data_IF_871384099054
#
_entry.id   IF_871384099054
#
_cell.length_a   1.000
_cell.length_b   1.000
_cell.length_c   1.000
_cell.angle_alpha   90.00
_cell.angle_beta   90.00
_cell.angle_gamma   90.00
#
_symmetry.space_group_name_H-M   'P 1'
#
loop_
_entity.id
_entity.type
_entity.pdbx_description
1 polymer ?
#
# COMPACT_ATOMS: atom_id res chain seq x y z
N UNK A 1 -19.42 12.68 -3.54
CA UNK A 1 -19.01 14.07 -3.19
C UNK A 1 -17.73 13.54 -2.46
N UNK A 2 -16.33 14.04 -3.06
CA UNK A 2 -15.42 14.12 -2.84
C UNK A 2 -14.66 14.90 -0.87
N UNK A 3 -14.41 13.92 -0.09
CA UNK A 3 -14.36 14.71 1.15
C UNK A 3 -13.03 15.73 1.22
N UNK A 4 -12.20 16.02 0.46
CA UNK A 4 -11.32 16.90 -0.13
C UNK A 4 -11.23 17.81 -0.88
N UNK A 5 -10.79 18.90 -1.34
CA UNK A 5 -10.23 19.75 -2.60
C UNK A 5 -8.91 19.98 -2.51
N UNK A 6 -8.67 20.19 -3.68
CA UNK A 6 -7.41 20.50 -4.40
C UNK A 6 -7.92 22.33 -5.06
N UNK A 7 -6.72 23.34 -4.55
CA UNK A 7 -6.60 24.31 -5.84
C UNK A 7 -6.32 24.27 -6.88
N UNK A 8 -6.65 24.93 -7.68
CA UNK A 8 -6.48 25.25 -9.53
C UNK A 8 -5.37 25.96 -9.24
N UNK A 9 -4.13 25.80 -10.21
CA UNK A 9 -2.86 26.43 -10.36
C UNK A 9 -3.41 27.61 -10.38
N UNK A 10 -4.39 28.19 -10.96
CA UNK A 10 -4.98 29.39 -11.24
C UNK A 10 -5.80 29.78 -9.49
N UNK A 11 -6.12 29.07 -9.16
CA UNK A 11 -6.35 29.22 -7.74
C UNK A 11 -5.93 29.24 -6.57
N UNK A 12 -4.39 28.83 -6.65
CA UNK A 12 -3.52 28.95 -5.72
C UNK A 12 -2.56 30.58 -6.27
N UNK A 13 -2.54 30.57 -7.04
CA UNK A 13 -2.11 32.34 -7.78
C UNK A 13 -2.82 33.53 -7.13
N UNK A 14 -4.46 33.39 -7.32
CA UNK A 14 -5.29 33.73 -6.48
C UNK A 14 -5.08 34.19 -5.16
N UNK A 15 -4.67 32.68 -4.50
CA UNK A 15 -4.98 32.99 -2.55
C UNK A 15 -3.54 33.70 -2.57
N UNK A 16 -2.56 33.60 -2.81
CA UNK A 16 -0.84 34.17 -3.08
C UNK A 16 -1.11 35.43 -2.95
N UNK A 17 -2.02 35.93 -4.24
CA UNK A 17 -2.51 37.42 -4.17
C UNK A 17 -3.07 37.88 -3.21
N UNK A 18 -4.04 37.63 -2.57
CA UNK A 18 -4.94 37.66 -1.56
C UNK A 18 -4.06 37.72 -0.25
N UNK A 19 -2.96 36.20 0.23
CA UNK A 19 -2.47 36.50 0.89
C UNK A 19 -1.50 37.43 1.58
N UNK A 20 -0.94 38.05 0.49
CA UNK A 20 0.18 39.26 -0.18
C UNK A 20 -0.67 40.26 0.26
N UNK A 21 -1.82 40.55 -0.20
CA UNK A 21 -2.07 42.04 0.04
C UNK A 21 -2.93 42.20 1.68
N UNK A 22 -3.05 41.07 2.20
CA UNK A 22 -3.05 40.87 3.67
C UNK A 22 -1.88 41.08 4.95
N UNK A 23 -0.88 41.74 3.93
CA UNK A 23 0.29 41.18 4.39
C UNK A 23 0.78 39.89 5.63
N UNK A 24 0.49 39.24 5.49
CA UNK A 24 0.45 37.72 6.14
C UNK A 24 1.38 36.84 5.38
N UNK A 25 2.36 36.37 6.12
CA UNK A 25 3.29 35.22 5.59
C UNK A 25 2.08 33.51 5.68
N UNK A 26 2.36 32.28 5.07
CA UNK A 26 1.69 31.14 5.44
C UNK A 26 1.69 30.83 6.92
N UNK A 27 3.14 31.38 7.30
CA UNK A 27 3.14 30.57 9.18
C UNK A 27 1.64 31.60 10.15
N UNK A 28 1.97 32.90 9.76
CA UNK A 28 1.11 34.31 10.63
C UNK A 28 -0.26 33.20 10.18
N UNK A 29 -0.62 33.32 8.71
CA UNK A 29 -1.87 32.77 8.14
C UNK A 29 -2.59 31.49 8.86
N UNK A 30 -1.41 30.83 9.63
CA UNK A 30 -1.82 29.32 9.58
C UNK A 30 -2.03 29.41 11.53
N UNK A 31 -1.71 30.64 11.77
CA UNK A 31 -1.66 30.62 13.25
C UNK A 31 -3.76 31.72 13.23
N UNK A 32 -3.44 32.65 12.73
CA UNK A 32 -4.98 33.19 12.20
C UNK A 32 -6.02 32.25 11.97
N UNK A 33 -6.13 31.10 11.24
CA UNK A 33 -7.16 30.57 10.57
C UNK A 33 -7.01 30.03 11.60
N UNK A 34 -6.66 29.22 13.01
CA UNK A 34 -6.21 28.34 13.65
C UNK A 34 -5.89 26.55 13.18
N UNK A 35 -5.54 26.83 11.84
CA UNK A 35 -4.99 25.48 10.90
C UNK A 35 -3.52 25.25 11.48
N UNK A 36 -3.31 23.74 11.20
CA UNK A 36 -1.98 23.62 11.13
C UNK A 36 -1.07 24.00 9.82
N UNK A 37 0.15 24.30 10.16
CA UNK A 37 0.99 24.77 8.88
C UNK A 37 1.33 24.03 7.99
N UNK A 38 0.84 22.77 7.98
CA UNK A 38 0.88 21.68 6.57
C UNK A 38 -0.37 21.63 6.00
N UNK A 39 -1.44 21.93 6.44
CA UNK A 39 -2.83 22.63 6.00
C UNK A 39 -2.54 23.30 5.05
N UNK A 40 -2.12 24.53 5.54
CA UNK A 40 -2.11 25.76 5.04
C UNK A 40 -0.97 25.44 3.91
N UNK A 41 0.28 25.42 4.28
CA UNK A 41 1.05 25.14 2.94
C UNK A 41 0.46 23.69 1.90
N UNK A 42 -0.36 22.65 2.05
CA UNK A 42 -0.66 21.72 1.43
C UNK A 42 -2.08 22.52 -0.01
N UNK A 43 -2.61 24.04 1.22
CA UNK A 43 -3.75 24.32 0.63
C UNK A 43 -2.95 25.51 -1.09
N UNK A 44 -1.28 25.55 -0.42
CA UNK A 44 -1.19 26.91 -1.42
C UNK A 44 0.47 26.23 -2.86
N UNK A 45 0.25 24.62 -1.91
CA UNK A 45 1.17 24.07 -2.72
C UNK A 45 -0.08 22.83 -3.81
N UNK A 46 -1.12 23.13 -4.01
CA UNK A 46 -1.95 22.26 -4.78
C UNK A 46 -2.50 20.56 -4.60
N UNK A 47 -2.23 20.42 -3.00
CA UNK A 47 -2.41 19.12 -2.72
C UNK A 47 -3.19 19.44 -1.88
N UNK A 48 -4.02 17.89 -2.25
CA UNK A 48 -5.23 17.52 -1.16
C UNK A 48 -5.69 17.97 0.25
N UNK A 49 -6.75 18.89 0.33
CA UNK A 49 -6.85 18.74 2.13
C UNK A 49 -8.87 19.09 2.34
N UNK A 50 -9.13 18.79 3.63
CA UNK A 50 -10.36 18.50 3.86
C UNK A 50 -11.06 19.43 3.43
N UNK A 51 -12.46 19.49 2.96
CA UNK A 51 -13.17 20.24 2.29
C UNK A 51 -13.41 21.84 3.66
N UNK A 52 -13.64 21.46 4.86
CA UNK A 52 -13.88 21.96 5.83
C UNK A 52 -12.95 23.12 6.09
N UNK A 53 -11.19 23.06 6.24
CA UNK A 53 -10.14 23.76 5.85
C UNK A 53 -9.60 24.49 4.79
N UNK A 54 -10.10 23.73 3.39
CA UNK A 54 -10.49 24.77 2.25
C UNK A 54 -11.06 25.54 2.17
N UNK A 55 -12.38 25.40 2.21
CA UNK A 55 -13.55 26.27 3.11
C UNK A 55 -13.20 27.91 3.51
N UNK A 56 -12.83 27.27 5.15
CA UNK A 56 -11.86 28.06 5.99
C UNK A 56 -11.03 28.76 5.13
N UNK A 57 -10.09 28.17 5.02
CA UNK A 57 -8.76 29.48 4.35
C UNK A 57 -9.76 30.22 3.25
N UNK A 58 -10.35 29.74 2.29
CA UNK A 58 -11.13 30.62 1.34
C UNK A 58 -11.81 31.57 1.86
N UNK A 59 -12.59 31.56 3.07
CA UNK A 59 -13.52 32.33 4.06
C UNK A 59 -13.00 33.34 4.23
N UNK A 60 -11.21 33.34 5.14
CA UNK A 60 -10.27 33.91 5.42
C UNK A 60 -9.75 34.38 4.59
N UNK A 61 -8.98 34.44 3.58
CA UNK A 61 -8.97 35.11 2.25
C UNK A 61 -9.94 36.06 1.46
N UNK A 62 -11.05 36.00 1.72
CA UNK A 62 -12.67 36.74 0.58
C UNK A 62 -12.32 36.02 -0.32
N UNK A 63 -12.37 34.81 -0.64
CA UNK A 63 -12.23 33.93 -1.70
C UNK A 63 -13.23 33.16 -1.91
N UNK A 64 -14.55 32.91 -2.86
CA UNK A 64 -15.19 32.32 -3.02
C UNK A 64 -14.41 30.52 -3.48
N UNK A 65 -14.30 30.01 -2.25
CA UNK A 65 -13.81 28.64 -2.87
C UNK A 65 -14.20 27.86 -3.94
N UNK A 66 -15.30 28.01 -4.64
CA UNK A 66 -15.42 26.94 -5.79
C UNK A 66 -15.07 28.18 -7.05
N UNK A 67 -14.67 29.02 -7.10
CA UNK A 67 -13.60 29.79 -7.92
C UNK A 67 -12.39 29.62 -7.77
N UNK A 68 -11.72 29.02 -6.53
CA UNK A 68 -10.71 28.33 -5.87
C UNK A 68 -10.26 26.59 -6.33
N UNK A 69 -11.55 25.99 -5.97
CA UNK A 69 -11.20 24.48 -6.12
C UNK A 69 -11.18 24.26 -7.31
N UNK A 70 -10.67 22.96 -7.92
CA UNK A 70 -11.04 22.14 -9.03
C UNK A 70 -11.60 21.60 -9.06
N UNK A 71 -12.95 21.43 -10.01
CA UNK A 71 -14.12 20.84 -10.15
C UNK A 71 -14.21 20.24 -11.41
N UNK A 72 -13.00 19.39 -11.64
CA UNK A 72 -13.19 18.43 -12.80
C UNK A 72 -12.89 17.13 -11.87
N UNK A 73 -13.21 15.65 -12.51
CA UNK A 73 -12.70 14.54 -12.45
C UNK A 73 -11.65 14.47 -11.26
N UNK A 74 -11.66 13.50 -10.13
CA UNK A 74 -10.76 13.43 -9.38
C UNK A 74 -9.78 13.16 -10.44
N UNK A 75 -8.18 14.21 -10.29
CA UNK A 75 -7.19 13.14 -10.48
C UNK A 75 -7.03 12.33 -9.67
N UNK A 76 -7.95 10.90 -9.58
CA UNK A 76 -7.61 9.85 -9.06
C UNK A 76 -5.80 10.03 -9.23
N UNK A 77 -4.71 9.75 -8.55
CA UNK A 77 -3.44 9.60 -8.90
C UNK A 77 -3.08 9.02 -9.79
N UNK A 78 -2.99 9.49 -11.43
CA UNK A 78 -2.96 8.82 -12.55
C UNK A 78 -2.27 7.35 -12.04
N UNK A 79 -3.48 6.57 -12.28
CA UNK A 79 -2.81 5.13 -11.65
C UNK A 79 -1.28 4.70 -12.72
N UNK A 80 -0.69 4.45 -11.71
CA UNK A 80 1.01 3.96 -12.79
C UNK A 80 0.25 2.74 -13.42
N UNK A 81 0.60 2.84 -14.78
CA UNK A 81 0.35 1.26 -15.52
C UNK A 81 0.43 0.18 -14.45
N UNK A 82 1.89 -0.17 -13.59
CA UNK A 82 1.68 -0.95 -12.53
C UNK A 82 0.53 -1.07 -11.25
N UNK A 83 0.20 0.19 -10.84
CA UNK A 83 -1.00 0.65 -10.09
C UNK A 83 -2.56 -0.15 -10.90
N UNK A 84 -2.24 -0.03 -12.28
CA UNK A 84 -3.91 -0.40 -12.83
C UNK A 84 -3.72 -2.03 -12.77
N UNK A 85 -2.77 -2.42 -13.11
CA UNK A 85 -2.29 -3.96 -13.59
C UNK A 85 -2.72 -4.99 -12.12
N UNK A 86 -2.24 -4.24 -10.91
CA UNK A 86 -2.34 -4.89 -9.78
C UNK A 86 -3.65 -4.57 -9.03
N UNK A 87 -4.72 -3.17 -10.10
CA UNK A 87 -6.17 -3.31 -9.57
C UNK A 87 -7.03 -4.53 -10.22
N UNK A 88 -6.18 -4.60 -11.33
CA UNK A 88 -7.15 -5.77 -12.24
C UNK A 88 -6.88 -7.07 -11.85
N UNK A 89 -5.61 -7.69 -10.83
CA UNK A 89 -5.10 -8.65 -10.20
C UNK A 89 -6.34 -8.56 -9.20
N UNK A 90 -6.28 -7.69 -8.37
CA UNK A 90 -6.93 -7.65 -7.26
C UNK A 90 -8.55 -8.04 -7.31
N UNK A 91 -9.06 -7.37 -8.59
CA UNK A 91 -10.82 -7.80 -8.90
C UNK A 91 -10.86 -8.97 -9.51
N UNK A 92 -9.70 -10.08 -9.50
CA UNK A 92 -9.55 -11.45 -10.34
C UNK A 92 -9.45 -12.22 -8.82
N UNK A 93 -8.96 -11.91 -8.06
CA UNK A 93 -8.77 -12.13 -6.73
C UNK A 93 -9.99 -12.03 -5.54
N UNK A 94 -9.80 -12.41 -3.70
CA UNK A 94 -10.75 -12.47 -3.43
C UNK A 94 -10.03 -11.85 -1.64
N UNK A 95 -10.49 -11.10 -0.96
CA UNK A 95 -9.74 -11.11 0.39
C UNK A 95 -10.26 -11.91 0.91
N UNK A 96 -8.76 -12.54 1.68
CA UNK A 96 -8.90 -13.69 2.43
C UNK A 96 -8.42 -13.54 4.06
N UNK A 97 -9.34 -14.33 4.57
CA UNK A 97 -8.67 -14.45 6.36
C UNK A 97 -7.68 -15.92 6.42
N UNK A 98 -7.07 -16.42 5.07
CA UNK A 98 -6.45 -17.65 4.97
C UNK A 98 -4.35 -17.46 4.93
N UNK A 99 -4.65 -15.58 4.81
CA UNK A 99 -3.07 -15.24 5.12
C UNK A 99 -3.28 -14.27 5.55
N UNK A 100 -1.96 -13.70 5.99
CA UNK A 100 -1.49 -12.34 6.83
C UNK A 100 -0.46 -12.21 7.56
N UNK A 101 -0.54 -11.59 8.73
CA UNK A 101 0.74 -10.74 9.29
C UNK A 101 0.72 -11.38 10.57
N UNK A 102 1.94 -11.95 10.79
CA UNK A 102 1.91 -12.25 12.50
C UNK A 102 3.41 -11.37 13.24
N UNK A 103 2.68 -10.56 14.03
CA UNK A 103 4.05 -10.54 14.74
C UNK A 103 4.91 -11.34 15.47
N UNK A 104 6.11 -10.95 15.31
CA UNK A 104 7.13 -12.12 16.22
C UNK A 104 7.69 -11.02 17.28
N UNK A 105 7.23 -11.75 18.41
CA UNK A 105 7.13 -11.27 19.56
C UNK A 105 8.26 -11.63 20.00
N UNK A 106 9.10 -11.25 20.94
CA UNK A 106 10.49 -11.98 21.72
C UNK A 106 9.77 -12.70 22.82
N UNK A 107 10.49 -13.86 22.88
CA UNK A 107 9.68 -14.76 24.17
C UNK A 107 10.37 -14.34 25.40
N UNK A 108 9.54 -13.19 25.75
CA UNK A 108 9.54 -13.31 27.19
C UNK A 108 8.96 -14.50 28.25
N UNK A 109 9.58 -14.98 29.18
CA UNK A 109 9.16 -16.16 29.71
C UNK A 109 7.62 -15.97 30.30
N UNK A 110 6.73 -15.94 29.74
CA UNK A 110 5.46 -15.66 29.70
C UNK A 110 4.34 -16.40 29.10
N UNK A 111 3.63 -17.06 30.06
CA UNK A 111 3.12 -18.27 29.82
C UNK A 111 1.40 -18.21 29.46
N UNK A 112 1.44 -17.16 27.90
CA UNK A 112 0.74 -16.70 27.64
C UNK A 112 0.13 -18.13 26.49
N UNK A 113 -1.46 -17.56 26.94
CA UNK A 113 -2.38 -18.64 26.11
C UNK A 113 -1.86 -18.32 24.49
N UNK A 114 -2.07 -18.88 23.76
CA UNK A 114 -2.45 -18.36 22.30
C UNK A 114 -3.70 -18.32 22.44
N UNK A 115 -3.42 -17.45 22.17
CA UNK A 115 -5.23 -16.49 21.44
C UNK A 115 -4.96 -16.93 20.13
N UNK A 116 -5.78 -17.75 19.12
CA UNK A 116 -6.31 -18.12 17.66
C UNK A 116 -6.39 -16.93 17.03
N UNK A 117 -5.60 -16.51 16.53
CA UNK A 117 -5.90 -16.66 15.03
C UNK A 117 -6.96 -14.86 14.84
N UNK A 118 -6.08 -13.87 14.93
CA UNK A 118 -6.50 -13.07 14.00
C UNK A 118 -5.21 -12.64 13.06
N UNK A 119 -4.77 -12.39 12.03
CA UNK A 119 -4.05 -11.79 11.35
C UNK A 119 -3.64 -10.17 11.93
N UNK A 120 -2.36 -9.60 11.88
CA UNK A 120 -2.49 -8.05 12.55
C UNK A 120 -2.78 -7.53 10.82
N UNK A 121 -3.93 -6.08 11.04
CA UNK A 121 -4.47 -5.07 10.42
C UNK A 121 -3.37 -4.12 10.47
N UNK A 122 -2.94 -4.32 11.53
CA UNK A 122 -1.43 -3.19 11.86
C UNK A 122 -0.44 -3.19 12.59
N UNK A 123 0.62 -2.77 12.12
CA UNK A 123 2.03 -3.14 12.36
C UNK A 123 2.85 -1.64 12.66
N UNK A 124 3.58 -1.45 13.99
CA UNK A 124 4.14 -0.72 14.05
C UNK A 124 5.86 -0.75 13.54
N UNK A 125 6.83 0.63 12.78
CA UNK A 125 7.90 0.49 12.39
C UNK A 125 8.94 0.27 13.42
N UNK A 126 9.47 -0.55 12.82
CA UNK A 126 10.49 -1.35 13.97
C UNK A 126 10.19 -3.03 14.55
N UNK A 127 9.03 -3.52 13.73
CA UNK A 127 8.34 -4.47 14.30
C UNK A 127 9.04 -5.66 13.25
N UNK A 128 9.01 -6.91 14.43
CA UNK A 128 9.21 -8.17 13.04
C UNK A 128 8.09 -9.00 12.90
N UNK A 129 8.08 -9.11 11.56
CA UNK A 129 6.57 -10.45 10.89
C UNK A 129 7.13 -11.11 10.36
N UNK A 130 6.11 -12.13 9.89
CA UNK A 130 5.96 -13.44 9.74
C UNK A 130 4.81 -12.72 8.29
N UNK A 131 4.51 -13.21 7.07
CA UNK A 131 3.62 -13.56 6.33
C UNK A 131 3.05 -15.06 6.96
N UNK A 132 2.16 -15.51 7.36
CA UNK A 132 1.10 -16.84 7.25
C UNK A 132 0.29 -16.59 5.45
N UNK A 133 0.50 -18.06 5.48
CA UNK A 133 -0.44 -18.78 4.88
C UNK A 133 -0.87 -19.80 4.78
N UNK A 134 -2.28 -19.93 5.15
CA UNK A 134 -2.95 -21.29 4.92
C UNK A 134 -3.82 -22.08 3.71
N UNK A 135 -2.41 -23.06 3.21
CA UNK A 135 -3.41 -23.57 2.38
C UNK A 135 -4.13 -24.33 2.14
N UNK A 136 -5.44 -24.31 1.97
CA UNK A 136 -6.51 -25.66 1.82
C UNK A 136 -6.13 -26.81 0.40
N UNK A 137 -5.53 -26.42 -0.61
CA UNK A 137 -4.73 -27.66 -1.40
C UNK A 137 -3.29 -26.66 -1.61
N UNK A 138 -2.83 -28.23 -2.22
CA UNK A 138 -1.52 -27.51 -2.51
C UNK A 138 -1.16 -27.27 -3.89
N UNK A 139 -0.21 -26.49 -4.70
CA UNK A 139 0.00 -25.83 -5.46
C UNK A 139 1.55 -24.87 -5.24
N UNK A 140 1.70 -24.42 -6.49
CA UNK A 140 2.88 -23.05 -6.40
C UNK A 140 2.38 -21.64 -6.16
N UNK A 141 3.19 -21.48 -5.10
CA UNK A 141 3.15 -19.84 -4.47
C UNK A 141 3.37 -18.81 -5.49
N UNK A 142 2.65 -17.66 -5.57
CA UNK A 142 3.59 -16.68 -6.16
C UNK A 142 3.30 -15.79 -4.92
N UNK A 143 3.94 -15.17 -4.18
CA UNK A 143 4.01 -14.19 -3.64
C UNK A 143 3.92 -12.61 -3.85
N UNK A 144 3.86 -11.59 -3.62
CA UNK A 144 3.52 -10.80 -4.18
C UNK A 144 2.95 -9.49 -3.07
N UNK A 145 4.24 -8.27 -3.24
CA UNK A 145 4.33 -7.43 -2.17
C UNK A 145 3.78 -5.82 -3.08
N UNK A 146 2.84 -4.65 -2.76
CA UNK A 146 2.61 -3.82 -2.83
C UNK A 146 3.20 -3.06 -1.27
N UNK A 147 3.84 -2.01 -1.60
CA UNK A 147 5.14 -1.33 -0.09
C UNK A 147 3.75 0.16 -0.05
N UNK A 148 4.43 0.53 0.83
CA UNK A 148 3.97 2.05 0.69
C UNK A 148 4.35 2.90 0.16
N UNK A 149 5.36 3.05 -0.82
CA UNK A 149 5.45 3.96 -1.65
C UNK A 149 5.16 3.32 -3.30
N UNK A 150 4.13 2.61 -3.33
CA UNK A 150 3.50 1.74 -4.59
C UNK A 150 4.90 0.92 -5.08
N UNK A 151 6.08 0.80 -4.76
CA UNK A 151 6.89 -0.24 -5.14
C UNK A 151 6.35 -1.70 -5.23
N UNK A 152 6.37 -2.55 -6.23
CA UNK A 152 6.12 -3.82 -6.08
C UNK A 152 7.05 -5.02 -5.93
N UNK A 153 6.82 -6.37 -5.03
CA UNK A 153 8.09 -7.20 -5.03
C UNK A 153 7.97 -8.50 -5.14
N UNK A 154 8.24 -8.94 -5.58
CA UNK A 154 8.17 -10.63 -5.50
C UNK A 154 8.61 -11.55 -3.91
N UNK A 155 8.03 -11.90 -3.56
CA UNK A 155 8.75 -12.49 -2.09
C UNK A 155 8.29 -13.82 -2.31
N UNK A 156 7.99 -14.74 -3.34
CA UNK A 156 8.03 -15.79 -3.19
C UNK A 156 8.29 -16.29 -4.97
N UNK A 157 8.86 -17.03 -5.68
CA UNK A 157 9.81 -17.77 -5.16
C UNK A 157 10.82 -16.38 -5.05
N UNK A 158 11.88 -16.21 -4.01
CA UNK A 158 12.95 -15.46 -3.77
C UNK A 158 14.04 -16.17 -2.45
N UNK A 159 15.02 -15.47 -2.19
CA UNK A 159 15.91 -15.83 -1.29
C UNK A 159 15.39 -16.05 -0.25
N UNK A 160 14.13 -15.42 0.05
CA UNK A 160 12.88 -15.54 1.86
C UNK A 160 12.25 -16.77 1.67
N UNK A 161 11.91 -17.54 0.09
CA UNK A 161 11.30 -18.68 0.35
C UNK A 161 11.51 -19.36 -1.36
N UNK A 162 12.61 -20.11 -1.45
CA UNK A 162 13.32 -21.13 -2.11
C UNK A 162 12.38 -22.06 -2.43
N UNK A 163 11.32 -22.74 -1.70
CA UNK A 163 10.15 -23.84 -1.96
C UNK A 163 8.98 -23.11 -2.26
N UNK A 164 8.49 -22.33 -3.71
CA UNK A 164 7.49 -22.07 -3.75
C UNK A 164 6.15 -22.81 -3.76
N UNK A 165 6.72 -24.19 -4.14
CA UNK A 165 5.50 -25.43 -3.86
C UNK A 165 5.23 -25.44 -2.78
N UNK A 166 4.07 -25.50 -2.12
CA UNK A 166 3.63 -25.68 -0.83
C UNK A 166 2.37 -26.84 -1.20
N UNK A 167 2.80 -27.53 0.36
CA UNK A 167 1.26 -28.50 0.83
C UNK A 167 0.72 -27.57 1.51
N UNK A 168 -1.04 -28.48 1.60
CA UNK A 168 -1.62 -28.04 2.48
C UNK A 168 -1.74 -27.84 4.16
N UNK A 169 -1.71 -27.02 4.40
CA UNK A 169 -1.71 -26.37 5.77
C UNK A 169 -0.91 -25.16 6.00
N UNK A 170 -0.20 -24.50 6.88
CA UNK A 170 0.13 -23.04 7.36
C UNK A 170 1.58 -23.39 6.76
N UNK A 171 2.40 -22.26 5.80
CA UNK A 171 3.25 -22.02 5.67
C UNK A 171 3.93 -20.67 5.94
N UNK A 172 4.50 -19.90 6.67
CA UNK A 172 5.60 -18.80 6.85
C UNK A 172 6.19 -18.41 5.97
N UNK A 173 6.51 -17.33 5.83
CA UNK A 173 7.33 -17.10 4.98
C UNK A 173 8.17 -15.52 6.04
N UNK A 174 9.95 -15.46 6.23
CA UNK A 174 10.35 -16.25 5.13
C UNK A 174 10.42 -17.63 5.76
N UNK A 175 10.66 -18.78 4.86
CA UNK A 175 10.78 -20.23 4.81
C UNK A 175 11.83 -20.71 5.48
N UNK A 176 12.28 -21.36 6.48
CA UNK A 176 13.16 -22.17 6.88
C UNK A 176 14.15 -22.51 5.86
N UNK A 177 15.83 -22.35 6.36
CA UNK A 177 16.59 -21.49 5.61
C UNK A 177 17.36 -20.47 4.54
N UNK A 178 15.95 -19.83 4.69
CA UNK A 178 16.03 -18.05 4.35
C UNK A 178 17.44 -17.27 5.03
N UNK A 179 17.71 -16.77 4.59
CA UNK A 179 18.54 -15.78 5.22
C UNK A 179 18.29 -14.86 6.62
N UNK A 180 17.10 -14.93 6.70
CA UNK A 180 16.34 -14.23 7.88
C UNK A 180 15.45 -15.00 8.37
N UNK A 181 14.88 -15.12 9.26
CA UNK A 181 13.83 -15.52 10.15
C UNK A 181 12.40 -14.78 10.63
N UNK A 182 11.81 -13.69 10.28
CA UNK A 182 11.18 -12.63 10.18
C UNK A 182 11.85 -11.27 9.10
N UNK A 183 10.53 -10.46 8.61
CA UNK A 183 10.68 -9.21 7.87
C UNK A 183 10.71 -8.02 8.80
N UNK A 184 11.87 -7.34 9.17
CA UNK A 184 11.41 -6.04 9.92
C UNK A 184 10.71 -4.76 8.81
N UNK A 185 9.77 -4.33 9.48
CA UNK A 185 8.82 -3.51 8.99
C UNK A 185 9.61 -2.16 8.82
N UNK A 186 9.98 -1.70 7.85
CA UNK A 186 10.54 -0.58 7.55
C UNK A 186 10.02 0.70 6.59
N UNK A 187 10.75 1.47 6.19
CA UNK A 187 10.05 2.66 5.38
C UNK A 187 9.32 3.65 5.61
N UNK A 188 8.03 4.00 5.25
CA UNK A 188 7.42 4.96 5.72
C UNK A 188 5.86 4.20 6.39
N UNK A 189 5.03 4.95 7.09
CA UNK A 189 3.81 4.40 7.70
C UNK A 189 2.67 5.01 6.27
N UNK A 190 1.74 3.68 6.63
CA UNK A 190 0.95 3.83 5.43
C UNK A 190 0.30 2.27 4.63
N UNK A 191 -0.37 2.36 3.74
CA UNK A 191 -1.10 0.81 3.38
C UNK A 191 0.27 0.24 2.86
N UNK A 192 0.13 -1.23 3.06
CA UNK A 192 1.13 -2.29 2.09
C UNK A 192 0.04 -3.53 1.76
N UNK A 193 0.05 -3.63 0.45
CA UNK A 193 -0.81 -4.77 0.18
C UNK A 193 0.18 -6.40 -0.23
N UNK A 194 -0.68 -7.13 0.17
CA UNK A 194 0.03 -8.69 0.01
C UNK A 194 -0.88 -9.57 -1.04
N UNK A 195 -0.69 -10.12 -2.13
CA UNK A 195 -1.35 -10.79 -2.87
C UNK A 195 -0.63 -12.08 -2.73
N UNK A 196 -1.35 -13.06 -2.76
CA UNK A 196 -1.10 -14.32 -2.85
C UNK A 196 -1.62 -15.20 -4.57
N UNK A 197 -1.12 -15.49 -5.39
CA UNK A 197 -0.88 -16.57 -6.57
C UNK A 197 -1.14 -17.59 -6.44
N UNK A 198 -1.76 -19.04 -6.43
CA UNK A 198 -1.67 -19.82 -5.96
C UNK A 198 -1.93 -20.26 -7.52
N UNK A 199 -1.52 -21.59 -8.06
CA UNK A 199 -1.27 -22.12 -9.24
C UNK A 199 -1.24 -23.67 -9.33
N UNK A 200 -1.92 -24.35 -9.73
CA UNK A 200 -1.47 -26.25 -9.55
C UNK A 200 -0.05 -26.48 -10.03
N UNK A 201 0.02 -25.99 -11.15
CA UNK A 201 1.48 -26.32 -11.91
C UNK A 201 2.59 -25.13 -11.75
N UNK A 202 3.78 -25.49 -12.10
CA UNK A 202 4.89 -23.98 -12.51
C UNK A 202 3.88 -23.10 -13.63
N UNK A 203 4.12 -21.42 -12.90
CA UNK A 203 4.28 -20.52 -14.15
C UNK A 203 5.01 -20.90 -15.09
N UNK A 204 4.23 -20.41 -16.66
CA UNK A 204 5.35 -20.34 -17.39
C UNK A 204 5.29 -19.01 -17.53
N UNK A 205 6.13 -18.17 -16.95
CA UNK A 205 6.68 -17.11 -16.44
C UNK A 205 8.22 -17.05 -16.78
N UNK A 206 8.42 -15.97 -17.71
CA UNK A 206 10.13 -15.99 -17.83
C UNK A 206 11.20 -15.31 -16.85
N UNK A 207 10.20 -14.47 -16.14
CA UNK A 207 10.59 -13.81 -14.97
C UNK A 207 10.76 -14.54 -13.66
N UNK A 208 9.71 -15.58 -13.63
CA UNK A 208 10.25 -16.34 -12.61
C UNK A 208 11.56 -17.26 -11.92
N UNK A 209 11.97 -16.57 -11.13
CA UNK A 209 13.32 -16.35 -10.67
C UNK A 209 14.43 -17.77 -10.45
N UNK A 210 15.24 -17.92 -10.57
CA UNK A 210 16.04 -19.38 -10.32
C UNK A 210 16.70 -19.50 -9.00
N UNK A 211 17.36 -20.47 -8.59
CA UNK A 211 17.58 -20.84 -6.99
C UNK A 211 18.55 -19.54 -6.90
N UNK A 212 18.69 -19.23 -5.56
CA UNK A 212 19.16 -18.06 -4.32
C UNK A 212 18.82 -16.73 -4.86
N UNK A 213 18.31 -15.97 -6.08
CA UNK A 213 18.18 -14.91 -6.17
C UNK A 213 17.58 -13.85 -5.29
N UNK A 214 17.76 -12.71 -5.55
CA UNK A 214 17.36 -11.90 -5.03
C UNK A 214 15.73 -11.79 -5.23
N UNK A 215 15.63 -10.76 -4.02
CA UNK A 215 14.19 -10.37 -4.34
C UNK A 215 13.81 -9.28 -5.71
N UNK A 216 12.62 -10.02 -6.46
CA UNK A 216 12.33 -9.54 -7.64
C UNK A 216 11.58 -7.89 -7.54
N UNK A 217 12.24 -6.93 -8.24
CA UNK A 217 11.02 -5.76 -8.02
C UNK A 217 10.19 -5.79 -9.03
N UNK A 218 8.99 -6.35 -8.87
CA UNK A 218 8.03 -6.01 -10.40
C UNK A 218 7.52 -4.65 -11.52
N UNK A 219 7.51 -5.35 -12.45
CA UNK A 219 7.50 -4.00 -13.67
C UNK A 219 6.26 -4.19 -13.89
N UNK A 220 5.63 -3.04 -14.86
CA UNK A 220 4.71 -3.53 -15.70
C UNK A 220 4.29 -4.85 -16.43
N UNK A 221 5.60 -5.40 -17.59
CA UNK A 221 5.51 -6.25 -17.95
C UNK A 221 5.71 -7.68 -17.20
N UNK A 222 5.83 -7.95 -16.17
CA UNK A 222 5.63 -8.71 -15.08
C UNK A 222 4.29 -9.02 -14.78
N UNK A 223 3.53 -8.10 -14.54
CA UNK A 223 2.27 -8.36 -13.94
C UNK A 223 1.46 -8.42 -14.68
N UNK A 224 2.02 -7.95 -16.70
CA UNK A 224 1.29 -8.20 -17.62
C UNK A 224 1.43 -9.16 -18.00
N UNK A 225 2.20 -10.00 -17.83
CA UNK A 225 2.40 -11.91 -18.27
C UNK A 225 1.69 -12.37 -16.68
N UNK A 226 2.38 -12.38 -16.04
CA UNK A 226 1.09 -12.77 -14.84
C UNK A 226 -0.42 -12.73 -15.06
N UNK A 227 -1.15 -11.42 -15.71
CA UNK A 227 -2.40 -11.34 -15.74
C UNK A 227 -2.97 -12.23 -16.87
N UNK A 228 -2.09 -12.47 -18.17
CA UNK A 228 -2.25 -12.85 -19.38
C UNK A 228 -2.36 -14.66 -18.60
N UNK A 229 -1.08 -14.85 -18.00
CA UNK A 229 -1.11 -16.23 -17.68
C UNK A 229 -2.91 -16.60 -16.81
N UNK A 230 -3.05 -15.83 -15.96
CA UNK A 230 -4.15 -16.22 -15.47
C UNK A 230 -5.26 -16.16 -16.10
N UNK A 231 -4.94 -15.48 -16.75
CA UNK A 231 -6.48 -15.07 -17.64
C UNK A 231 -7.11 -16.76 -18.78
N UNK A 232 -5.44 -16.98 -19.21
CA UNK A 232 -5.32 -18.17 -19.72
C UNK A 232 -6.04 -19.54 -19.29
N UNK A 233 -4.98 -19.71 -18.13
CA UNK A 233 -5.03 -20.62 -17.49
C UNK A 233 -6.08 -21.09 -16.00
N UNK A 234 -6.98 -21.63 -16.44
CA UNK A 234 -8.88 -21.16 -15.45
C UNK A 234 -8.45 -22.33 -14.46
N UNK A 235 -7.33 -22.75 -13.36
CA UNK A 235 -7.06 -23.40 -12.74
C UNK A 235 -5.88 -22.80 -11.55
N UNK A 236 -6.92 -21.35 -10.94
CA UNK A 236 -5.78 -20.84 -9.99
C UNK A 236 -6.64 -20.04 -9.02
N UNK A 237 -6.08 -20.00 -7.71
CA UNK A 237 -7.26 -18.98 -6.69
C UNK A 237 -5.76 -17.65 -6.80
N UNK A 238 -6.18 -16.73 -6.46
CA UNK A 238 -5.84 -15.62 -5.87
C UNK A 238 -6.50 -14.99 -5.05
N UNK A 239 -5.54 -14.59 -3.59
CA UNK A 239 -6.24 -13.93 -2.69
C UNK A 239 -4.75 -12.58 -2.28
N UNK A 240 -6.02 -11.55 -1.95
CA UNK A 240 -5.53 -10.37 -1.61
C UNK A 240 -5.39 -10.55 -0.08
N UNK A 241 -4.98 -9.33 0.75
CA UNK A 241 -5.09 -8.74 1.99
C UNK A 241 -4.06 -7.46 2.09
N UNK A 242 -4.67 -6.65 2.96
CA UNK A 242 -3.66 -5.88 3.51
C UNK A 242 -3.49 -5.29 4.94
N UNK A 243 -2.90 -4.34 5.40
CA UNK A 243 -2.24 -3.96 6.72
C UNK A 243 -2.08 -2.44 6.69
N UNK A 244 -2.10 -1.75 7.70
CA UNK A 244 -1.54 -0.69 8.03
C UNK A 244 -0.01 -0.34 8.52
N UNK A 245 0.92 0.04 8.06
CA UNK A 245 2.24 0.45 8.56
C UNK A 245 1.86 1.58 9.43
N UNK A 246 1.96 1.63 10.94
CA UNK A 246 1.97 2.80 12.06
C UNK A 246 2.91 3.49 12.61
N UNK A 247 3.64 4.70 12.59
CA UNK A 247 4.67 5.14 13.28
C UNK A 247 4.85 4.61 14.26
N UNK A 248 5.80 4.44 15.17
CA UNK A 248 6.29 3.69 16.67
C UNK A 248 5.12 4.41 17.54
#
# INVERSE_FOLDING_TARGET
MSRTLVASPEGVKLARKALKAKNLTQTDFALDVGLGYTTVSNFFNAKPIYRTNFQEICVFLDLNWQDIATFGEEASPELTPLDSLWQQLQLLGSPTEQMGLVLVKEETLGWGKQIPGRYEKSVQLGSYIRVEINLSTPGYLLLLQKDTSGQMWCFCPSCFAQKPHLNTGKTSLPQEGSPMTAFPIEGNPGKEEIMAVMTKEVPTLDWLTQENDEVLQLEASHLTELLEYVHEHGEYQLWYTDYMVTAP
#
